data_IF_192577622903
#
_entry.id   IF_192577622903
#
_cell.length_a   1.000
_cell.length_b   1.000
_cell.length_c   1.000
_cell.angle_alpha   90.00
_cell.angle_beta   90.00
_cell.angle_gamma   90.00
#
_symmetry.space_group_name_H-M   'P 1'
#
loop_
_entity.id
_entity.type
_entity.pdbx_description
1 polymer ?
#
# COMPACT_ATOMS: atom_id res chain seq x y z
N UNK A 1 -27.77 26.34 -2.01
CA UNK A 1 -28.59 25.70 -3.24
C UNK A 1 -28.25 24.31 -3.24
N UNK A 2 -29.44 23.92 -2.25
CA UNK A 2 -29.37 22.26 -1.89
C UNK A 2 -30.20 21.50 -3.53
N UNK A 3 -29.30 20.66 -3.87
CA UNK A 3 -29.41 19.37 -4.37
C UNK A 3 -30.44 18.24 -3.94
N UNK A 4 -31.73 18.77 -3.94
CA UNK A 4 -32.93 18.02 -3.19
C UNK A 4 -32.87 16.48 -4.03
N UNK A 5 -32.18 15.65 -3.68
CA UNK A 5 -32.02 14.67 -4.59
C UNK A 5 -34.10 13.56 -3.63
N UNK A 6 -34.36 13.06 -4.50
CA UNK A 6 -35.78 12.49 -3.76
C UNK A 6 -35.30 10.60 -4.01
N UNK A 7 -35.29 10.14 -3.09
CA UNK A 7 -35.54 8.57 -3.36
C UNK A 7 -36.62 7.62 -3.68
N UNK A 8 -36.77 7.10 -4.15
CA UNK A 8 -38.61 5.79 -3.72
C UNK A 8 -37.20 5.20 -2.67
N UNK A 9 -37.91 4.17 -1.59
CA UNK A 9 -37.42 3.46 -0.51
C UNK A 9 -37.92 2.25 -1.35
N UNK A 10 -36.76 1.42 -1.20
CA UNK A 10 -36.87 -0.37 -1.49
C UNK A 10 -37.47 -0.54 -3.36
N UNK A 11 -37.50 0.33 -3.90
CA UNK A 11 -38.13 0.00 -5.45
C UNK A 11 -37.27 0.55 -6.57
N UNK A 12 -36.52 1.37 -6.10
CA UNK A 12 -35.21 1.97 -7.81
C UNK A 12 -34.64 1.08 -8.30
N UNK A 13 -34.06 0.51 -7.05
CA UNK A 13 -32.87 -1.05 -7.55
C UNK A 13 -33.46 -2.20 -7.09
N UNK A 14 -32.23 -2.56 -7.04
CA UNK A 14 -32.42 -4.37 -6.49
C UNK A 14 -31.10 -4.50 -5.61
N UNK A 15 -31.14 -4.94 -4.67
CA UNK A 15 -29.78 -5.09 -3.50
C UNK A 15 -28.74 -6.23 -3.98
N UNK A 16 -29.57 -6.85 -4.74
CA UNK A 16 -28.72 -8.26 -5.19
C UNK A 16 -27.85 -7.89 -6.60
N UNK A 17 -28.67 -7.15 -7.51
CA UNK A 17 -27.66 -6.63 -8.71
C UNK A 17 -26.73 -6.11 -7.50
N UNK A 18 -26.72 -5.02 -6.42
CA UNK A 18 -25.47 -4.22 -5.98
C UNK A 18 -24.41 -5.31 -5.62
N UNK A 19 -24.44 -6.42 -4.64
CA UNK A 19 -24.02 -7.46 -4.33
C UNK A 19 -23.20 -8.33 -5.52
N UNK A 20 -23.88 -8.46 -6.61
CA UNK A 20 -23.28 -8.95 -7.53
C UNK A 20 -22.17 -8.26 -8.43
N UNK A 21 -22.33 -6.45 -8.57
CA UNK A 21 -21.28 -5.84 -8.72
C UNK A 21 -20.34 -5.84 -7.93
N UNK A 22 -20.10 -5.58 -6.74
CA UNK A 22 -19.38 -5.99 -5.88
C UNK A 22 -18.62 -6.92 -6.38
N UNK A 23 -19.22 -8.42 -6.25
CA UNK A 23 -18.36 -9.83 -6.45
C UNK A 23 -17.82 -10.03 -7.52
N UNK A 24 -18.35 -9.31 -8.96
CA UNK A 24 -17.50 -9.19 -10.17
C UNK A 24 -16.59 -8.20 -9.76
N UNK A 25 -16.10 -7.50 -9.19
CA UNK A 25 -15.10 -6.38 -9.01
C UNK A 25 -14.02 -6.76 -8.35
N UNK A 26 -14.59 -7.98 -7.59
CA UNK A 26 -13.73 -8.68 -6.19
C UNK A 26 -13.14 -9.95 -7.52
N UNK A 27 -13.76 -10.34 -8.21
CA UNK A 27 -13.40 -11.81 -9.09
C UNK A 27 -12.55 -11.18 -9.90
N UNK A 28 -12.51 -10.02 -10.99
CA UNK A 28 -11.68 -9.11 -11.47
C UNK A 28 -10.44 -9.01 -10.78
N UNK A 29 -10.76 -8.81 -9.81
CA UNK A 29 -9.57 -8.09 -9.16
C UNK A 29 -8.31 -9.06 -8.80
N UNK A 30 -8.89 -10.55 -8.53
CA UNK A 30 -8.50 -11.97 -8.79
C UNK A 30 -7.86 -12.27 -9.76
N UNK A 31 -8.95 -11.93 -11.03
CA UNK A 31 -8.32 -12.15 -12.40
C UNK A 31 -7.08 -11.44 -13.03
N UNK A 32 -6.97 -10.45 -13.02
CA UNK A 32 -6.37 -9.30 -13.39
C UNK A 32 -4.68 -9.74 -12.95
N UNK A 33 -4.64 -10.38 -11.72
CA UNK A 33 -3.21 -10.67 -10.96
C UNK A 33 -2.39 -11.73 -12.10
N UNK A 34 -1.16 -11.47 -12.19
CA UNK A 34 -0.33 -12.70 -12.75
C UNK A 34 -0.56 -13.79 -11.96
N UNK A 35 -0.30 -15.13 -12.80
CA UNK A 35 -0.06 -16.63 -12.30
C UNK A 35 0.84 -16.34 -10.63
N UNK A 36 2.07 -16.11 -10.93
CA UNK A 36 3.04 -15.67 -10.36
C UNK A 36 2.66 -15.10 -8.72
N UNK A 37 1.81 -14.14 -8.77
CA UNK A 37 1.34 -13.37 -7.71
C UNK A 37 0.38 -14.35 -7.27
N UNK A 38 -0.39 -15.05 -7.77
CA UNK A 38 -1.68 -15.64 -7.24
C UNK A 38 -1.02 -16.41 -6.15
N UNK A 39 -0.16 -17.54 -7.11
CA UNK A 39 1.01 -18.57 -6.38
C UNK A 39 1.39 -18.25 -5.35
N UNK A 40 2.01 -16.94 -4.68
CA UNK A 40 3.02 -16.45 -3.62
C UNK A 40 2.31 -15.79 -2.82
N UNK A 41 1.24 -14.93 -3.07
CA UNK A 41 0.00 -13.90 -2.00
C UNK A 41 -0.40 -14.92 -1.16
N UNK A 42 -0.50 -14.39 0.31
CA UNK A 42 -1.13 -15.35 1.48
C UNK A 42 -2.79 -14.75 1.05
N UNK A 43 -3.60 -16.00 1.50
CA UNK A 43 -4.94 -15.83 0.25
C UNK A 43 -5.94 -14.77 1.04
N UNK A 44 -5.05 -14.85 2.79
CA UNK A 44 -6.04 -13.81 3.68
C UNK A 44 -6.00 -12.63 3.43
N UNK A 45 -4.41 -12.20 3.34
CA UNK A 45 -3.83 -11.18 3.05
C UNK A 45 -4.53 -10.38 1.83
N UNK A 46 -4.59 -11.36 0.69
CA UNK A 46 -5.20 -10.64 -0.06
C UNK A 46 -6.37 -10.58 -0.15
N UNK A 47 -7.32 -11.07 -0.05
CA UNK A 47 -8.69 -10.99 0.42
C UNK A 47 -9.08 -9.96 1.07
N UNK A 48 -8.70 -10.12 1.91
CA UNK A 48 -9.06 -8.55 2.88
C UNK A 48 -8.63 -7.41 2.16
N UNK A 49 -7.55 -7.35 1.34
CA UNK A 49 -7.24 -6.25 0.72
C UNK A 49 -7.99 -6.10 -0.48
N UNK A 50 -8.77 -6.97 -1.23
CA UNK A 50 -9.67 -6.83 -2.16
C UNK A 50 -10.75 -6.15 -2.11
N UNK A 51 -11.05 -6.14 -0.31
CA UNK A 51 -12.49 -6.42 0.48
C UNK A 51 -12.82 -5.26 1.17
N UNK A 52 -11.05 -4.34 1.28
CA UNK A 52 -11.30 -2.68 2.29
C UNK A 52 -12.13 -1.97 2.14
N UNK A 53 -12.55 -1.68 0.95
CA UNK A 53 -13.45 -0.66 0.52
C UNK A 53 -14.61 -1.28 -0.02
N UNK A 54 -14.97 -2.25 0.27
CA UNK A 54 -16.60 -3.19 -0.61
C UNK A 54 -17.07 -3.46 0.47
N UNK A 55 -16.97 -3.31 1.66
CA UNK A 55 -18.20 -3.35 2.70
C UNK A 55 -19.29 -2.81 2.48
N UNK A 56 -20.38 -2.75 2.12
CA UNK A 56 -21.45 -2.37 2.52
C UNK A 56 -22.17 -0.97 4.07
N UNK A 57 -21.78 0.46 3.49
CA UNK A 57 -21.71 0.97 5.11
C UNK A 57 -23.41 0.84 4.86
N UNK A 58 -24.51 0.19 5.59
CA UNK A 58 -25.64 0.05 5.70
C UNK A 58 -25.78 1.23 6.59
N UNK A 59 -27.36 2.19 5.61
CA UNK A 59 -27.36 3.43 6.28
C UNK A 59 -28.23 3.25 7.81
N UNK A 60 -27.99 4.31 8.78
CA UNK A 60 -28.95 3.96 10.13
C UNK A 60 -29.37 5.14 10.40
N UNK A 61 -30.79 4.82 10.38
CA UNK A 61 -31.96 6.35 10.54
C UNK A 61 -32.17 6.94 12.30
N UNK A 62 -31.80 7.71 12.65
CA UNK A 62 -31.67 7.97 13.66
C UNK A 62 -32.84 9.09 13.97
N UNK A 63 -33.84 7.99 14.71
CA UNK A 63 -35.30 8.36 14.64
C UNK A 63 -35.26 9.67 16.44
N UNK A 64 -34.03 9.74 17.04
CA UNK A 64 -34.21 10.04 18.06
C UNK A 64 -33.82 11.65 17.86
N UNK A 65 -33.19 11.74 16.80
CA UNK A 65 -32.51 13.15 16.43
C UNK A 65 -33.47 13.98 15.94
N UNK A 66 -34.47 13.48 15.62
CA UNK A 66 -35.41 13.93 14.41
C UNK A 66 -35.66 15.67 14.51
N UNK A 67 -35.93 16.52 14.14
CA UNK A 67 -35.97 17.90 14.12
C UNK A 67 -36.82 18.46 12.88
N UNK A 68 -37.69 19.87 13.13
CA UNK A 68 -38.16 20.35 11.91
C UNK A 68 -38.17 21.46 11.83
N UNK A 69 -38.18 21.65 10.10
CA UNK A 69 -38.37 23.02 9.62
C UNK A 69 -40.19 23.64 8.78
N UNK A 70 -39.98 24.45 8.40
CA UNK A 70 -41.06 24.63 8.04
C UNK A 70 -41.37 26.11 6.68
N UNK A 71 -41.58 25.41 5.86
CA UNK A 71 -41.96 26.45 4.40
C UNK A 71 -43.49 26.94 3.62
N UNK A 72 -43.67 28.24 3.05
CA UNK A 72 -44.81 28.10 2.37
C UNK A 72 -44.48 27.41 0.88
N UNK A 73 -45.84 26.93 0.83
CA UNK A 73 -45.44 26.05 -0.67
C UNK A 73 -47.58 26.11 -1.47
N UNK A 74 -46.95 26.67 -2.22
CA UNK A 74 -48.45 26.59 -3.44
C UNK A 74 -49.13 25.26 -3.77
N UNK A 75 -49.90 24.67 -3.15
CA UNK A 75 -50.69 23.64 -2.96
C UNK A 75 -51.43 23.47 -4.32
N UNK A 76 -52.01 22.54 -5.15
CA UNK A 76 -52.75 22.56 -6.09
C UNK A 76 -54.44 22.47 -5.55
N UNK A 77 -55.25 22.58 -6.01
CA UNK A 77 -56.30 23.06 -5.24
C UNK A 77 -56.93 20.82 -5.05
N UNK A 78 -56.46 20.24 -6.22
CA UNK A 78 -56.54 18.67 -6.26
C UNK A 78 -55.97 17.77 -4.94
N UNK A 79 -55.27 18.48 -4.41
CA UNK A 79 -54.58 17.88 -3.25
C UNK A 79 -55.07 18.01 -1.75
N UNK A 80 -56.24 19.01 -1.45
CA UNK A 80 -56.69 19.42 -0.95
C UNK A 80 -57.76 18.76 0.18
N UNK A 81 -57.98 18.64 1.22
CA UNK A 81 -59.14 17.27 1.21
C UNK A 81 -60.52 18.44 1.03
N UNK A 82 -61.47 17.58 1.08
CA UNK A 82 -63.18 17.98 0.30
C UNK A 82 -63.59 18.39 1.66
N UNK A 83 -63.15 18.70 2.54
CA UNK A 83 -63.45 19.72 3.60
C UNK A 83 -63.12 21.56 3.33
N UNK A 84 -62.08 21.47 2.44
CA UNK A 84 -61.65 22.73 1.77
C UNK A 84 -62.45 22.83 0.49
N UNK A 85 -63.15 24.86 0.51
CA UNK A 85 -63.72 25.45 -0.50
C UNK A 85 -62.50 26.04 -1.39
N UNK A 86 -62.16 24.77 -2.77
CA UNK A 86 -61.29 25.30 -3.37
C UNK A 86 -61.56 24.60 -5.00
N UNK A 87 -61.02 25.92 -5.57
CA UNK A 87 -61.44 25.48 -7.28
C UNK A 87 -60.44 24.56 -7.70
N UNK A 88 -60.43 23.62 -8.95
CA UNK A 88 -59.61 23.02 -9.58
C UNK A 88 -58.92 24.04 -10.67
N UNK A 89 -58.15 23.61 -10.66
CA UNK A 89 -56.77 24.49 -11.64
C UNK A 89 -56.24 25.62 -10.78
N UNK A 90 -56.51 25.83 -9.65
CA UNK A 90 -55.73 27.05 -8.71
C UNK A 90 -54.85 26.09 -8.10
N UNK A 91 -54.13 27.07 -7.32
CA UNK A 91 -53.37 26.94 -6.34
C UNK A 91 -53.29 27.45 -5.25
N UNK A 92 -53.29 27.10 -3.92
CA UNK A 92 -52.74 27.96 -2.88
C UNK A 92 -52.05 28.02 -1.81
N UNK A 93 -51.68 28.96 -1.29
CA UNK A 93 -50.13 28.63 -0.40
C UNK A 93 -50.95 27.82 1.25
N UNK A 94 -50.19 26.76 1.76
CA UNK A 94 -50.10 26.38 2.94
C UNK A 94 -48.65 25.70 3.41
N UNK A 95 -48.51 26.20 4.79
CA UNK A 95 -47.57 25.72 6.02
C UNK A 95 -47.24 24.09 5.28
N UNK A 96 -46.07 23.94 5.13
CA UNK A 96 -45.35 22.33 4.62
C UNK A 96 -44.52 22.33 5.65
N UNK A 97 -44.74 21.25 6.92
CA UNK A 97 -43.98 21.17 7.60
C UNK A 97 -42.84 19.79 7.31
N UNK A 98 -41.78 20.20 7.44
CA UNK A 98 -40.28 19.24 7.32
C UNK A 98 -40.15 18.68 8.23
N UNK A 99 -39.71 17.01 8.53
CA UNK A 99 -39.07 16.17 8.99
C UNK A 99 -38.04 15.91 8.68
N UNK A 100 -36.86 16.27 9.02
CA UNK A 100 -35.44 15.63 9.06
C UNK A 100 -35.36 15.03 9.97
N UNK A 101 -35.50 13.51 9.46
CA UNK A 101 -34.64 12.42 10.08
C UNK A 101 -32.90 12.14 9.97
N UNK A 102 -32.10 12.59 10.86
CA UNK A 102 -30.95 12.30 10.19
C UNK A 102 -30.29 10.91 10.04
N UNK A 103 -29.04 10.51 9.54
CA UNK A 103 -29.09 9.52 8.96
C UNK A 103 -27.32 9.36 9.11
N UNK A 104 -26.67 7.86 9.05
CA UNK A 104 -25.36 7.93 9.06
C UNK A 104 -25.34 6.66 8.24
N UNK A 105 -24.00 6.66 7.31
CA UNK A 105 -23.83 5.45 5.84
C UNK A 105 -24.68 5.94 4.93
N UNK A 106 -24.34 5.18 3.92
CA UNK A 106 -25.20 5.25 2.64
C UNK A 106 -26.46 5.23 2.51
N UNK A 107 -27.28 6.08 1.71
CA UNK A 107 -28.77 5.92 2.22
C UNK A 107 -29.42 5.55 1.47
N UNK A 108 -28.53 5.77 -0.37
CA UNK A 108 -29.46 4.99 -1.63
C UNK A 108 -29.25 3.46 -1.78
N UNK A 109 -28.24 2.89 -0.18
CA UNK A 109 -28.97 1.48 -0.35
C UNK A 109 -30.18 1.21 0.04
N UNK A 110 -30.89 2.34 0.75
CA UNK A 110 -32.58 2.08 1.08
C UNK A 110 -33.33 2.30 -0.19
N UNK A 111 -32.70 2.66 -1.39
CA UNK A 111 -33.50 2.53 -2.80
C UNK A 111 -33.40 1.28 -3.23
N UNK A 112 -33.01 0.36 -2.99
CA UNK A 112 -33.29 -0.90 -3.26
C UNK A 112 -33.67 -2.25 -2.65
N UNK A 113 -34.50 -2.68 -3.63
CA UNK A 113 -35.49 -3.60 -3.06
C UNK A 113 -34.30 -5.29 -2.16
N UNK A 114 -34.62 -5.48 -1.24
CA UNK A 114 -33.54 -6.88 -0.12
C UNK A 114 -34.28 -7.82 -1.20
N UNK A 115 -33.05 -8.73 -0.97
CA UNK A 115 -33.11 -10.31 -1.60
C UNK A 115 -33.55 -11.06 -0.86
N UNK A 116 -33.75 -11.05 0.31
CA UNK A 116 -34.44 -12.44 1.81
C UNK A 116 -36.07 -12.17 1.44
N UNK A 117 -36.45 -11.08 0.99
CA UNK A 117 -37.88 -10.88 0.88
C UNK A 117 -38.42 -9.55 0.69
N UNK A 118 -39.67 -8.96 0.79
CA UNK A 118 -39.92 -7.96 0.96
C UNK A 118 -41.26 -7.87 1.35
N UNK A 119 -41.70 -6.52 2.30
CA UNK A 119 -42.83 -6.61 2.69
C UNK A 119 -43.78 -5.95 1.54
N UNK A 120 -45.45 -6.58 1.90
CA UNK A 120 -46.60 -5.98 0.81
C UNK A 120 -46.55 -4.95 1.23
N UNK A 121 -46.22 -4.53 2.67
CA UNK A 121 -46.80 -3.07 2.31
C UNK A 121 -45.94 -1.90 1.71
N UNK A 122 -46.67 -0.76 1.43
CA UNK A 122 -45.92 0.00 -0.16
C UNK A 122 -44.93 0.63 0.54
N UNK A 123 -44.12 1.16 -0.58
CA UNK A 123 -42.97 2.20 -0.85
C UNK A 123 -43.83 3.69 -0.31
N UNK A 124 -42.17 4.39 0.34
CA UNK A 124 -42.39 5.94 0.11
C UNK A 124 -41.48 6.97 -0.50
N UNK A 125 -41.62 7.75 -1.15
CA UNK A 125 -40.63 8.68 -1.54
C UNK A 125 -40.46 9.71 -0.85
N UNK A 126 -38.73 9.80 -0.20
CA UNK A 126 -38.25 10.72 0.75
C UNK A 126 -37.11 12.00 0.08
N UNK A 127 -37.42 12.91 0.49
CA UNK A 127 -36.20 13.96 0.49
C UNK A 127 -35.38 13.65 0.70
N UNK A 128 -33.89 13.33 0.13
CA UNK A 128 -32.64 13.99 0.60
C UNK A 128 -31.84 15.02 0.61
N UNK A 129 -31.22 15.18 2.38
CA UNK A 129 -30.29 16.39 2.34
C UNK A 129 -29.32 16.01 2.46
N UNK A 130 -27.72 16.67 2.80
CA UNK A 130 -26.44 15.76 3.42
C UNK A 130 -26.73 14.88 4.02
N UNK A 131 -27.27 15.76 5.42
CA UNK A 131 -27.49 14.37 6.55
C UNK A 131 -28.47 13.89 7.13
N UNK A 132 -29.61 14.13 6.26
CA UNK A 132 -30.85 14.10 6.42
C UNK A 132 -31.83 13.52 5.59
N UNK A 133 -32.58 12.21 5.67
CA UNK A 133 -34.04 12.15 5.22
C UNK A 133 -34.92 12.94 5.12
N UNK A 134 -35.75 13.58 4.71
CA UNK A 134 -36.90 14.72 4.73
C UNK A 134 -38.57 13.78 4.35
N UNK A 135 -39.38 14.24 5.20
CA UNK A 135 -40.39 14.01 5.04
C UNK A 135 -41.38 14.79 4.61
N UNK A 136 -41.91 15.63 4.13
CA UNK A 136 -43.09 17.06 3.70
C UNK A 136 -44.56 16.48 4.51
N UNK A 137 -45.15 17.13 5.03
CA UNK A 137 -46.39 17.54 5.37
C UNK A 137 -47.32 18.63 5.46
N UNK A 138 -48.08 18.63 4.38
CA UNK A 138 -48.91 19.48 4.47
C UNK A 138 -50.15 19.61 5.31
N UNK A 139 -49.43 20.83 6.42
CA UNK A 139 -50.47 21.69 7.48
C UNK A 139 -51.87 22.17 6.39
N UNK A 140 -52.95 21.50 6.50
CA UNK A 140 -54.02 21.41 6.17
C UNK A 140 -55.32 22.12 7.52
N UNK A 141 -55.03 21.31 8.80
CA UNK A 141 -56.17 21.50 9.28
C UNK A 141 -55.56 22.14 10.80
N UNK A 142 -54.12 22.43 10.93
CA UNK A 142 -53.51 23.10 11.90
C UNK A 142 -53.79 22.49 13.42
N UNK A 143 -53.90 21.43 13.17
CA UNK A 143 -54.22 19.91 13.95
C UNK A 143 -52.71 18.85 14.13
N UNK A 144 -51.92 19.56 15.59
CA UNK A 144 -50.84 18.76 15.85
C UNK A 144 -50.95 16.89 15.87
N UNK A 145 -52.01 16.38 16.13
CA UNK A 145 -52.19 15.08 16.50
C UNK A 145 -52.49 14.36 14.79
N UNK A 146 -53.02 15.62 14.33
CA UNK A 146 -52.78 14.51 12.63
C UNK A 146 -51.69 14.66 11.77
N UNK A 147 -50.76 16.07 12.37
CA UNK A 147 -49.23 15.88 11.77
C UNK A 147 -48.42 14.67 12.28
N UNK A 148 -49.05 14.57 13.50
CA UNK A 148 -48.35 13.42 14.13
C UNK A 148 -48.38 12.37 13.56
N UNK A 149 -49.94 12.07 13.66
CA UNK A 149 -50.07 10.36 12.72
C UNK A 149 -49.14 10.68 11.60
N UNK A 150 -49.92 11.76 10.59
CA UNK A 150 -49.06 11.60 9.24
C UNK A 150 -47.54 11.14 9.11
N UNK A 151 -46.87 12.14 9.87
CA UNK A 151 -45.67 11.29 9.97
C UNK A 151 -45.54 10.12 10.45
N UNK A 152 -46.30 9.33 11.94
CA UNK A 152 -45.87 7.96 12.38
C UNK A 152 -46.41 7.44 11.19
N UNK A 153 -47.07 7.79 10.48
CA UNK A 153 -47.38 6.67 9.10
C UNK A 153 -46.66 6.84 8.16
N UNK A 154 -45.94 7.86 7.60
CA UNK A 154 -44.67 7.71 6.83
C UNK A 154 -43.43 6.70 7.73
N UNK A 155 -43.45 6.94 8.75
CA UNK A 155 -42.38 6.45 9.24
C UNK A 155 -42.48 5.01 8.99
N UNK A 156 -43.85 4.07 9.61
CA UNK A 156 -44.03 3.03 9.25
C UNK A 156 -43.62 2.53 7.79
N UNK A 157 -43.72 3.46 6.51
CA UNK A 157 -43.02 2.97 5.27
C UNK A 157 -41.99 2.98 5.19
N UNK A 158 -40.74 4.17 5.87
CA UNK A 158 -39.75 4.43 5.75
C UNK A 158 -39.51 2.89 6.31
N UNK A 159 -39.63 2.30 7.19
CA UNK A 159 -39.43 1.48 7.99
C UNK A 159 -39.90 -0.36 7.40
N UNK A 160 -40.72 0.08 6.53
CA UNK A 160 -41.48 -1.25 5.91
C UNK A 160 -40.19 -2.65 5.32
N UNK A 161 -39.43 -2.11 5.20
CA UNK A 161 -38.35 -3.33 4.35
C UNK A 161 -36.80 -3.02 5.14
N UNK A 162 -36.54 -1.96 5.69
CA UNK A 162 -35.50 -1.61 6.38
C UNK A 162 -34.57 -3.06 7.03
N UNK A 163 -35.29 -3.64 7.91
CA UNK A 163 -34.52 -4.25 8.42
C UNK A 163 -34.46 -5.78 7.53
N UNK A 164 -35.30 -5.90 6.98
CA UNK A 164 -34.90 -7.26 5.54
C UNK A 164 -33.30 -6.42 4.75
N UNK A 165 -33.50 -5.60 4.44
CA UNK A 165 -32.50 -4.60 3.58
C UNK A 165 -30.97 -5.24 4.77
N UNK A 166 -31.41 -4.25 6.27
CA UNK A 166 -30.17 -4.69 6.62
C UNK A 166 -29.51 -5.97 6.84
N UNK A 167 -30.56 -6.72 7.32
CA UNK A 167 -29.80 -7.92 7.29
C UNK A 167 -29.56 -8.75 6.41
N UNK A 168 -29.58 -7.99 5.03
CA UNK A 168 -29.20 -8.90 3.89
C UNK A 168 -27.27 -8.00 3.33
N UNK A 169 -27.27 -7.33 3.73
CA UNK A 169 -26.49 -6.31 4.17
C UNK A 169 -25.37 -6.65 4.59
N UNK A 170 -26.26 -7.42 5.98
CA UNK A 170 -24.92 -7.74 7.08
C UNK A 170 -24.40 -9.29 6.56
N UNK A 171 -25.26 -9.61 6.22
CA UNK A 171 -25.22 -11.58 5.51
C UNK A 171 -24.04 -10.91 4.22
N UNK A 172 -24.59 -10.32 3.47
CA UNK A 172 -23.10 -10.07 2.24
C UNK A 172 -21.77 -9.49 3.04
N UNK A 173 -22.13 -8.40 3.97
CA UNK A 173 -20.73 -7.83 4.79
C UNK A 173 -19.90 -9.04 5.30
N UNK A 174 -20.65 -10.25 5.62
CA UNK A 174 -19.94 -11.41 6.70
C UNK A 174 -19.41 -12.13 6.03
N UNK A 175 -19.96 -12.23 4.58
CA UNK A 175 -19.60 -13.56 3.48
C UNK A 175 -18.77 -13.08 2.65
N UNK A 176 -18.41 -11.79 2.56
CA UNK A 176 -17.11 -11.11 1.36
C UNK A 176 -15.95 -11.82 1.34
N UNK A 177 -15.48 -12.41 2.63
CA UNK A 177 -14.06 -12.56 3.45
C UNK A 177 -13.91 -13.92 2.70
N UNK A 178 -14.94 -14.96 3.55
CA UNK A 178 -14.65 -15.93 2.52
C UNK A 178 -15.44 -16.61 0.51
N UNK A 179 -15.93 -15.40 0.33
CA UNK A 179 -16.48 -15.66 -0.59
C UNK A 179 -15.31 -15.35 -1.44
N UNK A 180 -14.15 -14.57 -1.29
CA UNK A 180 -13.19 -13.94 -1.74
C UNK A 180 -11.88 -14.98 -1.83
N UNK A 181 -11.96 -15.36 -0.17
CA UNK A 181 -10.37 -16.72 -0.22
C UNK A 181 -11.36 -17.79 -1.11
N UNK A 182 -12.06 -17.98 -1.10
CA UNK A 182 -12.62 -19.14 -1.86
C UNK A 182 -11.93 -19.06 -3.49
N UNK A 183 -12.13 -18.01 -3.87
CA UNK A 183 -12.13 -17.66 -5.19
C UNK A 183 -10.62 -17.68 -5.61
N UNK A 184 -10.09 -16.87 -4.65
CA UNK A 184 -8.38 -17.19 -4.93
C UNK A 184 -7.48 -18.63 -4.64
N UNK A 185 -8.49 -19.08 -4.36
CA UNK A 185 -7.70 -20.52 -3.98
C UNK A 185 -8.23 -21.48 -5.14
N UNK A 186 -9.45 -21.20 -5.45
CA UNK A 186 -10.05 -21.77 -6.89
C UNK A 186 -9.11 -21.28 -7.94
N UNK A 187 -8.80 -20.06 -8.43
CA UNK A 187 -7.45 -19.49 -9.20
C UNK A 187 -6.21 -20.59 -8.88
N UNK A 188 -6.08 -20.22 -8.00
CA UNK A 188 -4.33 -20.50 -7.55
C UNK A 188 -4.47 -22.34 -7.94
N UNK A 189 -5.72 -23.12 -7.43
CA UNK A 189 -5.38 -24.91 -7.83
C UNK A 189 -5.54 -24.98 -9.11
N UNK A 190 -6.66 -23.90 -10.05
CA UNK A 190 -6.34 -24.41 -11.15
C UNK A 190 -5.12 -23.79 -12.22
N UNK A 191 -4.20 -23.14 -11.68
CA UNK A 191 -2.76 -22.59 -12.28
C UNK A 191 -1.77 -23.85 -11.75
N UNK A 192 -2.12 -24.27 -10.75
CA UNK A 192 -1.19 -25.43 -10.08
C UNK A 192 -1.40 -26.33 -11.31
N UNK A 193 -3.09 -26.79 -11.33
CA UNK A 193 -3.44 -27.80 -12.28
C UNK A 193 -2.64 -28.16 -13.82
N UNK A 194 -2.87 -26.83 -14.09
CA UNK A 194 -2.19 -26.29 -15.34
C UNK A 194 -0.60 -26.66 -15.49
N UNK A 195 0.21 -26.23 -15.05
CA UNK A 195 1.46 -26.34 -14.40
C UNK A 195 2.04 -27.77 -14.62
N UNK A 196 1.23 -28.68 -13.49
CA UNK A 196 1.46 -29.76 -13.27
C UNK A 196 1.30 -30.45 -14.96
N UNK A 197 0.47 -30.07 -15.58
CA UNK A 197 -0.19 -30.60 -16.86
C UNK A 197 0.76 -30.20 -17.77
N UNK A 198 1.49 -28.62 -18.43
CA UNK A 198 2.31 -28.08 -18.47
C UNK A 198 3.98 -29.03 -18.71
N UNK A 199 4.13 -29.44 -16.76
CA UNK A 199 5.43 -30.23 -16.64
C UNK A 199 5.06 -31.45 -17.48
N UNK A 200 4.51 -32.37 -17.45
CA UNK A 200 4.06 -33.45 -17.91
C UNK A 200 4.54 -34.29 -18.85
N UNK A 201 4.24 -33.09 -20.18
CA UNK A 201 4.37 -33.04 -21.65
C UNK A 201 5.79 -32.93 -22.14
N UNK A 202 6.47 -32.54 -20.92
CA UNK A 202 8.17 -33.07 -21.42
C UNK A 202 8.96 -31.99 -22.88
N UNK A 203 8.12 -30.98 -22.65
CA UNK A 203 8.55 -29.81 -23.72
C UNK A 203 9.06 -28.54 -23.00
N UNK A 204 10.05 -27.75 -23.02
CA UNK A 204 10.51 -26.60 -22.88
C UNK A 204 9.53 -25.48 -22.80
N UNK A 205 8.90 -25.19 -22.04
CA UNK A 205 8.22 -23.76 -22.42
C UNK A 205 8.64 -22.32 -22.40
N UNK A 206 7.78 -21.43 -23.72
CA UNK A 206 8.27 -20.81 -24.52
C UNK A 206 8.47 -19.56 -23.52
N UNK A 207 9.68 -18.93 -22.84
CA UNK A 207 9.63 -17.50 -21.94
C UNK A 207 8.65 -16.64 -23.30
N UNK A 208 7.70 -16.01 -22.01
CA UNK A 208 7.19 -14.73 -22.69
C UNK A 208 7.90 -13.31 -22.55
N UNK A 209 8.42 -12.32 -23.43
CA UNK A 209 8.69 -10.93 -23.06
C UNK A 209 7.85 -9.99 -23.13
N UNK A 210 7.75 -9.02 -22.46
CA UNK A 210 6.95 -8.24 -22.08
C UNK A 210 5.82 -8.19 -21.09
N UNK A 211 5.94 -7.62 -20.01
CA UNK A 211 4.74 -6.19 -19.30
C UNK A 211 5.14 -5.07 -18.42
N UNK A 212 5.07 -4.13 -19.04
CA UNK A 212 5.50 -3.01 -17.90
C UNK A 212 5.03 -2.80 -16.64
N UNK A 213 5.78 -2.59 -15.60
CA UNK A 213 5.25 -2.43 -14.41
C UNK A 213 4.75 -1.11 -14.08
N UNK A 214 3.25 -0.93 -14.24
CA UNK A 214 2.76 0.47 -13.13
C UNK A 214 1.82 -0.19 -12.27
N UNK A 215 1.63 0.84 -11.23
CA UNK A 215 1.42 0.79 -9.97
C UNK A 215 1.22 -0.74 -9.04
N UNK A 216 2.40 -0.43 -8.20
CA UNK A 216 2.71 -1.65 -7.12
C UNK A 216 2.17 -1.20 -6.06
N UNK A 217 1.94 -1.12 -4.77
CA UNK A 217 1.72 -1.06 -3.51
C UNK A 217 2.60 -1.71 -2.79
N UNK A 218 3.38 -1.79 -2.21
CA UNK A 218 4.50 -2.91 -1.82
C UNK A 218 4.20 -4.03 -0.93
N UNK A 219 4.39 -5.28 -1.45
CA UNK A 219 4.47 -6.62 -0.66
C UNK A 219 5.63 -5.97 0.35
N UNK A 220 5.75 -6.64 1.40
CA UNK A 220 6.91 -7.72 1.78
C UNK A 220 7.67 -8.50 1.05
N UNK A 221 8.94 -8.17 0.42
CA UNK A 221 9.28 -8.71 -0.20
C UNK A 221 10.11 -10.58 -0.50
N UNK A 222 9.20 -11.73 -0.91
CA UNK A 222 10.15 -12.67 -1.42
C UNK A 222 11.56 -12.34 -2.36
N UNK A 223 12.50 -12.21 -1.46
CA UNK A 223 13.83 -12.08 -2.23
C UNK A 223 13.62 -11.40 -3.20
N UNK A 224 14.43 -10.55 -3.56
CA UNK A 224 15.07 -10.16 -5.44
C UNK A 224 15.76 -10.62 -5.89
N UNK A 225 15.86 -11.16 -6.76
CA UNK A 225 16.99 -11.40 -7.52
C UNK A 225 17.98 -10.21 -8.10
N UNK A 226 19.55 -10.39 -8.28
CA UNK A 226 20.04 -9.43 -8.64
C UNK A 226 20.33 -9.26 -9.69
N UNK A 227 20.27 -7.88 -10.52
CA UNK A 227 20.53 -7.64 -12.35
C UNK A 227 21.91 -7.34 -12.39
N UNK A 228 22.80 -8.23 -13.01
CA UNK A 228 23.84 -7.75 -13.91
C UNK A 228 23.55 -7.14 -15.05
N UNK A 229 24.15 -5.43 -15.05
CA UNK A 229 24.09 -5.19 -16.60
C UNK A 229 25.38 -5.62 -17.50
N UNK A 230 25.68 -5.60 -18.34
CA UNK A 230 26.86 -5.78 -18.98
C UNK A 230 26.79 -3.82 -19.83
N UNK A 231 28.11 -3.30 -18.97
CA UNK A 231 28.63 -2.33 -19.47
C UNK A 231 29.33 -2.33 -20.22
N UNK A 232 29.16 -1.61 -21.74
CA UNK A 232 29.73 -2.02 -22.77
C UNK A 232 31.04 -0.71 -22.79
N UNK A 233 32.12 -0.54 -22.34
CA UNK A 233 33.28 0.41 -22.07
C UNK A 233 33.76 0.94 -23.86
N UNK A 234 33.99 1.60 -24.64
CA UNK A 234 34.80 1.92 -25.97
C UNK A 234 35.91 1.26 -26.04
N UNK A 235 36.10 0.75 -27.01
CA UNK A 235 37.40 -0.12 -27.42
C UNK A 235 37.11 -1.88 -26.76
N UNK A 236 37.38 -2.80 -27.50
CA UNK A 236 37.75 -3.73 -27.19
C UNK A 236 37.71 -5.01 -26.11
N UNK A 237 36.49 -4.53 -25.21
CA UNK A 237 36.72 -5.79 -24.37
C UNK A 237 34.86 -6.37 -23.71
N UNK A 238 34.98 -8.09 -23.84
CA UNK A 238 34.29 -8.58 -23.81
C UNK A 238 32.99 -7.86 -22.63
N UNK A 239 31.66 -8.00 -22.49
CA UNK A 239 30.95 -7.30 -21.80
C UNK A 239 31.15 -8.26 -20.34
N UNK A 240 31.23 -7.14 -19.43
CA UNK A 240 31.85 -7.56 -17.60
C UNK A 240 31.05 -7.43 -17.20
N UNK A 241 30.38 -8.34 -16.29
CA UNK A 241 29.66 -8.70 -15.18
C UNK A 241 29.70 -7.08 -14.18
N UNK A 242 28.31 -6.33 -14.13
CA UNK A 242 28.71 -5.31 -13.15
C UNK A 242 27.19 -5.10 -12.64
N UNK A 243 26.80 -4.98 -11.25
CA UNK A 243 25.93 -4.79 -10.23
C UNK A 243 25.29 -3.71 -11.05
N UNK A 244 23.77 -3.59 -11.27
CA UNK A 244 22.95 -2.99 -11.58
C UNK A 244 22.68 -1.54 -10.09
N UNK A 245 22.66 -0.30 -10.83
CA UNK A 245 23.15 0.91 -9.62
C UNK A 245 21.53 0.75 -8.84
N UNK A 246 20.44 0.26 -9.51
CA UNK A 246 19.38 0.29 -8.41
C UNK A 246 19.33 -1.14 -7.16
N UNK A 247 19.99 -2.06 -7.55
CA UNK A 247 20.10 -3.19 -6.63
C UNK A 247 21.31 -3.03 -6.00
N UNK A 248 22.60 -1.59 -6.63
CA UNK A 248 23.20 -1.33 -5.15
C UNK A 248 22.72 -0.10 -3.91
N UNK A 249 21.64 0.41 -4.68
CA UNK A 249 21.12 1.10 -3.76
C UNK A 249 20.64 0.73 -2.77
N UNK A 250 19.60 -0.69 -3.20
CA UNK A 250 19.02 -1.82 -2.67
C UNK A 250 20.16 -2.14 -1.57
N UNK A 251 20.80 -2.61 -1.65
CA UNK A 251 21.71 -3.49 -1.14
C UNK A 251 22.21 -2.20 0.23
N UNK A 252 22.62 -1.16 0.20
CA UNK A 252 22.67 -0.30 0.91
C UNK A 252 21.99 0.56 1.72
N UNK A 253 20.36 0.37 1.14
CA UNK A 253 19.19 0.41 1.89
C UNK A 253 19.08 -0.66 3.33
N UNK A 254 19.16 -1.38 2.95
CA UNK A 254 19.36 -2.73 4.00
C UNK A 254 19.98 -2.39 4.82
N UNK A 255 21.59 -2.71 4.13
CA UNK A 255 23.01 -2.15 5.25
C UNK A 255 22.60 -0.84 6.09
N UNK A 256 21.70 0.24 5.61
CA UNK A 256 21.56 1.15 6.47
C UNK A 256 20.05 1.05 7.45
N UNK A 257 19.29 0.51 7.45
CA UNK A 257 18.10 -0.59 7.83
C UNK A 257 18.87 -1.13 9.13
N UNK A 258 19.67 -2.07 8.86
CA UNK A 258 20.18 -2.59 10.06
C UNK A 258 21.42 -1.85 10.69
N UNK A 259 21.76 -1.02 10.34
CA UNK A 259 22.64 0.01 11.07
C UNK A 259 22.06 0.76 12.24
N UNK A 260 21.08 1.32 11.37
CA UNK A 260 19.77 2.30 12.43
C UNK A 260 19.34 1.36 13.26
N UNK A 261 19.15 0.18 13.26
CA UNK A 261 19.13 -0.68 14.74
C UNK A 261 19.78 -1.00 15.40
N UNK A 262 21.25 -1.21 15.04
CA UNK A 262 22.28 -1.29 15.97
C UNK A 262 22.34 0.16 16.79
N UNK A 263 21.92 1.51 16.39
CA UNK A 263 21.83 2.69 17.11
C UNK A 263 20.54 2.75 18.26
N UNK A 264 19.79 1.94 17.95
CA UNK A 264 18.47 1.84 18.49
C UNK A 264 18.45 0.94 19.80
N UNK A 265 19.23 -0.04 19.65
CA UNK A 265 19.64 -1.28 20.34
C UNK A 265 20.86 -1.20 21.33
N UNK A 266 21.62 -0.21 21.68
CA UNK A 266 22.70 -0.37 22.45
C UNK A 266 23.16 -0.69 23.27
N UNK A 267 21.76 -1.49 24.13
CA UNK A 267 22.38 -3.04 25.03
C UNK A 267 22.87 -4.27 24.47
N UNK A 268 21.96 -4.36 23.16
CA UNK A 268 22.35 -5.43 22.47
C UNK A 268 23.86 -5.44 21.57
N UNK A 269 24.36 -4.46 20.74
CA UNK A 269 25.34 -4.20 20.28
C UNK A 269 26.48 -3.56 20.50
N UNK A 270 26.51 -3.19 22.08
CA UNK A 270 27.66 -2.45 22.55
C UNK A 270 28.58 -2.82 22.63
N UNK A 271 28.20 -4.56 23.00
CA UNK A 271 29.83 -5.34 23.17
C UNK A 271 30.15 -5.85 21.91
N UNK A 272 29.61 -5.68 21.00
CA UNK A 272 29.47 -6.49 19.82
C UNK A 272 31.10 -6.21 18.46
N UNK A 273 31.51 -6.92 18.34
CA UNK A 273 32.76 -7.03 17.30
C UNK A 273 32.79 -6.25 16.25
N UNK A 274 33.59 -6.12 15.34
CA UNK A 274 33.21 -5.63 13.83
C UNK A 274 32.80 -6.83 12.77
N UNK A 275 33.10 -7.92 13.31
CA UNK A 275 32.45 -9.50 12.32
C UNK A 275 31.19 -9.96 12.96
N UNK A 276 30.55 -9.47 14.53
CA UNK A 276 29.51 -9.45 15.18
C UNK A 276 28.61 -8.74 14.06
N UNK A 277 28.62 -7.39 13.83
CA UNK A 277 27.86 -6.65 13.64
C UNK A 277 27.96 -6.56 11.92
N UNK A 278 29.28 -7.09 10.87
CA UNK A 278 28.75 -7.69 10.12
C UNK A 278 28.22 -8.77 9.38
N UNK A 279 28.19 -9.52 10.66
CA UNK A 279 27.29 -11.12 10.48
C UNK A 279 26.07 -10.74 10.46
N UNK A 280 25.86 -9.62 11.62
CA UNK A 280 24.18 -9.29 11.39
C UNK A 280 23.39 -9.13 10.13
N UNK A 281 24.54 -7.65 9.49
CA UNK A 281 24.04 -7.36 8.39
C UNK A 281 24.06 -8.30 7.37
N UNK A 282 24.86 -9.59 7.34
CA UNK A 282 24.75 -10.20 6.43
C UNK A 282 23.52 -11.29 6.30
N UNK A 283 23.11 -11.49 7.83
CA UNK A 283 22.06 -12.48 8.39
C UNK A 283 20.83 -11.61 7.81
N UNK A 284 20.36 -10.27 7.79
CA UNK A 284 19.48 -9.25 6.90
C UNK A 284 19.59 -9.46 5.59
N UNK A 285 20.83 -9.24 5.11
CA UNK A 285 21.27 -8.91 3.64
C UNK A 285 20.73 -10.22 3.17
N UNK A 286 21.11 -11.36 3.28
CA UNK A 286 21.43 -12.46 2.26
C UNK A 286 20.34 -12.83 2.14
N UNK A 287 18.64 -13.40 3.39
CA UNK A 287 17.47 -13.62 2.69
C UNK A 287 17.11 -12.90 1.69
N UNK A 288 17.19 -11.23 1.30
CA UNK A 288 16.60 -10.45 0.71
C UNK A 288 16.80 -10.52 -0.83
N UNK A 289 17.71 -11.30 -0.95
CA UNK A 289 18.47 -12.26 -2.30
C UNK A 289 18.02 -13.29 -2.86
N UNK A 290 17.79 -13.47 -4.34
CA UNK A 290 17.62 -15.12 -4.90
C UNK A 290 18.98 -15.79 -5.24
N UNK A 291 19.50 -16.98 -4.33
CA UNK A 291 20.37 -17.68 -4.73
C UNK A 291 20.22 -19.02 -5.10
N UNK A 292 19.88 -18.56 -7.06
CA UNK A 292 19.73 -20.31 -7.34
C UNK A 292 20.79 -21.25 -7.14
N UNK A 293 20.97 -22.32 -6.72
CA UNK A 293 22.31 -23.21 -6.75
C UNK A 293 22.62 -23.38 -8.21
N UNK A 294 22.84 -22.57 -9.41
CA UNK A 294 22.84 -22.96 -10.59
C UNK A 294 23.23 -21.20 -11.17
N UNK A 295 22.96 -20.34 -9.96
CA UNK A 295 23.59 -19.05 -10.55
C UNK A 295 24.62 -18.20 -9.66
N UNK A 296 25.60 -18.00 -10.23
CA UNK A 296 26.86 -17.76 -9.28
C UNK A 296 26.58 -16.61 -8.96
N UNK A 297 25.90 -15.68 -7.99
CA UNK A 297 25.60 -15.00 -7.12
C UNK A 297 25.60 -15.44 -5.87
N UNK A 298 26.33 -15.07 -4.73
CA UNK A 298 26.44 -15.61 -3.21
C UNK A 298 27.22 -14.15 -2.26
N UNK A 299 26.35 -13.74 -1.41
CA UNK A 299 27.09 -13.09 -0.50
C UNK A 299 28.06 -13.99 0.30
N UNK A 300 29.14 -13.57 0.47
CA UNK A 300 30.84 -14.59 0.63
C UNK A 300 31.37 -13.64 1.95
N UNK A 301 31.86 -14.04 2.82
CA UNK A 301 32.80 -13.26 3.81
C UNK A 301 34.15 -13.77 3.18
N UNK A 302 35.70 -12.18 2.52
CA UNK A 302 36.67 -12.51 2.67
C UNK A 302 37.18 -11.62 3.70
N UNK A 303 38.08 -12.09 3.81
CA UNK A 303 38.78 -11.36 5.14
C UNK A 303 37.97 -11.41 6.41
N UNK A 304 38.67 -10.55 7.61
CA UNK A 304 37.32 -11.01 8.63
C UNK A 304 36.10 -9.89 8.80
N UNK A 305 36.45 -9.15 8.24
CA UNK A 305 35.55 -7.77 8.04
C UNK A 305 34.77 -8.01 7.01
N UNK A 306 34.82 -8.19 5.85
CA UNK A 306 34.38 -7.72 4.58
C UNK A 306 33.19 -8.58 4.36
N UNK A 307 31.85 -7.74 3.12
CA UNK A 307 31.11 -8.56 2.64
C UNK A 307 31.08 -7.96 0.96
N UNK A 308 31.39 -9.82 0.84
CA UNK A 308 31.02 -9.72 -0.89
C UNK A 308 30.21 -10.36 -1.24
N UNK A 309 29.45 -9.75 -2.71
CA UNK A 309 28.66 -9.85 -3.86
C UNK A 309 29.70 -10.45 -5.00
N UNK A 310 29.49 -12.16 -5.40
CA UNK A 310 30.60 -12.25 -6.42
C UNK A 310 29.11 -12.20 -7.54
N UNK A 311 29.53 -12.53 -8.70
CA UNK A 311 29.10 -13.15 -9.93
C UNK A 311 29.73 -14.07 -10.48
N UNK A 312 29.23 -15.52 -10.75
CA UNK A 312 30.41 -16.37 -11.17
C UNK A 312 31.91 -16.36 -10.55
N UNK A 313 32.62 -16.15 -11.28
CA UNK A 313 34.08 -15.97 -10.54
C UNK A 313 33.99 -14.39 -10.03
N UNK A 314 33.33 -12.98 -11.13
CA UNK A 314 33.88 -11.93 -10.53
C UNK A 314 33.22 -11.25 -8.95
N UNK A 315 33.83 -10.56 -8.52
CA UNK A 315 33.29 -9.28 -7.37
C UNK A 315 33.02 -8.19 -7.92
N UNK A 316 31.32 -8.22 -7.83
CA UNK A 316 29.67 -7.19 -8.75
C UNK A 316 30.11 -6.22 -6.95
N UNK A 317 30.29 -6.22 -5.84
CA UNK A 317 30.50 -5.65 -4.81
C UNK A 317 30.79 -6.12 -3.60
N UNK A 318 31.47 -4.67 -2.90
CA UNK A 318 32.08 -4.63 -1.81
C UNK A 318 32.02 -4.33 -0.75
N UNK A 319 31.72 -4.34 0.40
CA UNK A 319 31.59 -3.86 1.81
C UNK A 319 32.82 -4.03 2.94
N UNK A 320 33.44 -2.96 3.44
CA UNK A 320 34.08 -3.32 4.16
C UNK A 320 33.46 -3.00 5.84
N UNK A 321 33.52 -3.49 6.52
CA UNK A 321 33.15 -2.98 8.17
C UNK A 321 34.41 -2.56 9.18
N UNK A 322 33.75 -1.03 9.65
CA UNK A 322 35.26 -0.90 10.73
C UNK A 322 35.15 -0.26 12.03
N UNK A 323 35.68 -0.20 12.76
CA UNK A 323 35.22 0.50 14.13
C UNK A 323 35.77 2.22 12.99
N UNK A 324 35.52 3.73 13.57
CA UNK A 324 35.80 4.81 13.50
C UNK A 324 36.87 4.53 14.84
N UNK A 325 38.34 4.46 14.09
CA UNK A 325 39.74 5.13 15.13
C UNK A 325 40.17 6.18 13.96
N UNK A 326 39.15 7.16 13.97
CA UNK A 326 40.20 8.68 13.41
C UNK A 326 40.78 8.31 11.99
N UNK A 327 40.88 9.79 11.40
CA UNK A 327 41.07 10.18 10.42
C UNK A 327 42.27 9.26 9.53
N UNK A 328 42.73 8.92 10.01
CA UNK A 328 44.23 7.83 10.11
C UNK A 328 44.08 6.41 9.40
N UNK A 329 42.97 6.28 10.09
CA UNK A 329 42.24 4.63 10.23
C UNK A 329 41.56 4.88 9.08
N UNK A 330 40.84 5.89 8.95
CA UNK A 330 39.85 5.99 8.15
C UNK A 330 40.18 5.80 6.44
N UNK A 331 41.76 6.71 5.84
CA UNK A 331 42.33 6.63 4.86
C UNK A 331 43.00 5.16 4.48
N UNK A 332 43.48 4.87 5.43
CA UNK A 332 43.85 3.38 5.71
C UNK A 332 42.90 2.34 4.87
N UNK A 333 41.66 2.74 5.57
CA UNK A 333 40.54 1.35 5.09
C UNK A 333 40.34 2.03 3.91
N UNK A 334 40.03 3.35 3.12
CA UNK A 334 39.87 3.40 1.89
C UNK A 334 40.48 2.64 0.93
N UNK A 335 42.01 2.95 0.95
CA UNK A 335 43.05 2.41 0.60
C UNK A 335 42.93 0.90 -0.02
N UNK A 336 42.48 0.41 1.53
CA UNK A 336 42.38 -1.12 1.85
C UNK A 336 41.26 -1.62 0.56
N UNK A 337 40.30 -0.47 0.37
CA UNK A 337 38.92 -1.22 -0.43
C UNK A 337 39.27 -0.67 -1.37
N UNK A 338 40.20 -0.12 -1.78
CA UNK A 338 40.45 0.61 -2.93
C UNK A 338 41.49 -0.40 -3.47
N UNK A 339 42.02 -1.18 -3.26
CA UNK A 339 43.17 -2.12 -3.45
C UNK A 339 42.36 -3.19 -3.47
N UNK A 340 41.12 -4.26 -3.08
CA UNK A 340 40.73 -5.11 -3.43
C UNK A 340 39.77 -4.82 -4.94
N UNK A 341 39.59 -3.44 -5.76
CA UNK A 341 39.23 -3.14 -6.88
C UNK A 341 40.61 -3.37 -7.92
N UNK A 342 39.87 -4.67 -8.49
CA UNK A 342 39.96 -4.92 -9.86
C UNK A 342 39.73 -3.30 -10.91
N UNK A 343 40.58 -3.57 -12.38
CA UNK A 343 39.83 -2.34 -13.59
C UNK A 343 38.35 -2.47 -13.62
N UNK A 344 37.53 -3.66 -12.96
CA UNK A 344 36.36 -3.85 -12.96
C UNK A 344 35.65 -3.07 -12.22
N UNK A 345 34.22 -2.65 -13.07
CA UNK A 345 33.21 -1.65 -12.37
C UNK A 345 33.12 -2.16 -10.99
N UNK A 346 33.40 -1.48 -9.87
CA UNK A 346 32.95 -1.92 -8.90
C UNK A 346 32.30 -0.80 -7.82
N UNK A 347 31.27 -1.51 -7.15
CA UNK A 347 30.54 -0.71 -6.75
C UNK A 347 30.71 -1.09 -4.99
N UNK A 348 31.05 -0.21 -4.48
CA UNK A 348 31.19 -0.17 -2.58
C UNK A 348 30.81 0.23 -1.90
N UNK A 349 31.11 0.03 -0.37
CA UNK A 349 30.52 0.56 0.65
C UNK A 349 31.62 0.25 1.59
N UNK A 350 31.76 1.75 2.45
CA UNK A 350 32.21 1.54 3.89
C UNK A 350 31.57 1.50 4.71
N UNK A 351 31.30 0.50 5.67
CA UNK A 351 30.53 0.54 6.57
C UNK A 351 31.52 1.41 8.03
N UNK A 352 30.94 2.16 8.89
CA UNK A 352 31.93 2.75 9.67
C UNK A 352 30.85 2.57 10.98
N UNK A 353 31.08 2.24 12.14
CA UNK A 353 30.70 1.73 13.43
C UNK A 353 31.45 2.81 14.39
N UNK A 354 30.69 3.85 15.30
CA UNK A 354 31.71 5.00 15.88
C UNK A 354 31.01 4.51 17.49
N UNK A 355 31.98 4.24 18.16
CA UNK A 355 31.59 4.57 19.88
C UNK A 355 32.34 6.03 20.97
N UNK A 356 32.46 6.91 19.56
CA UNK A 356 32.68 8.06 19.97
C UNK A 356 31.31 9.14 20.66
N UNK A 357 31.66 9.86 21.36
CA UNK A 357 30.13 10.45 22.04
C UNK A 357 29.68 11.30 21.40
N UNK A 358 30.35 12.20 20.79
CA UNK A 358 29.76 13.33 19.26
C UNK A 358 30.17 12.74 18.05
N UNK A 359 29.11 11.93 17.77
CA UNK A 359 29.22 11.12 16.40
C UNK A 359 29.40 12.70 15.21
N UNK A 360 28.76 13.68 15.61
CA UNK A 360 28.76 14.64 14.46
C UNK A 360 30.36 15.55 13.97
N UNK A 361 31.11 14.97 15.12
CA UNK A 361 32.37 15.42 14.89
C UNK A 361 32.75 14.30 13.71
N UNK A 362 32.63 12.89 13.51
CA UNK A 362 33.03 11.80 12.71
C UNK A 362 32.35 12.01 11.43
N UNK A 363 30.78 12.76 11.29
CA UNK A 363 30.38 13.13 10.11
C UNK A 363 31.09 13.83 9.35
N UNK A 364 31.35 14.80 10.20
CA UNK A 364 31.91 16.16 9.73
C UNK A 364 33.33 15.74 9.53
N UNK A 365 33.96 15.29 9.96
CA UNK A 365 35.60 14.59 9.86
C UNK A 365 35.64 14.15 8.15
N UNK A 366 34.49 12.85 7.76
CA UNK A 366 34.15 12.41 6.92
C UNK A 366 33.88 13.03 5.82
N UNK A 367 32.97 13.93 5.74
CA UNK A 367 32.55 15.02 5.23
C UNK A 367 33.81 15.74 4.31
N UNK A 368 34.69 16.38 5.46
CA UNK A 368 35.97 17.05 4.90
C UNK A 368 36.80 16.35 4.23
N UNK A 369 37.28 15.79 4.87
CA UNK A 369 38.29 14.84 4.65
C UNK A 369 38.37 13.69 3.35
N UNK A 370 37.46 12.81 3.18
CA UNK A 370 37.11 12.35 1.93
C UNK A 370 37.49 13.03 0.60
N UNK A 371 37.03 14.46 0.38
CA UNK A 371 37.83 15.35 -0.63
C UNK A 371 38.80 14.91 -0.65
N UNK A 372 39.74 15.34 0.34
CA UNK A 372 41.11 15.41 0.25
C UNK A 372 41.77 14.02 -0.28
N UNK A 373 41.48 12.90 -0.53
CA UNK A 373 42.14 11.39 -0.66
C UNK A 373 42.18 12.19 -2.46
N UNK A 374 43.35 11.64 -2.71
CA UNK A 374 44.33 11.76 -3.78
C UNK A 374 43.16 10.78 -5.17
N UNK A 375 42.05 10.04 -5.19
CA UNK A 375 41.44 9.38 -5.53
C UNK A 375 40.22 10.43 -6.03
N UNK A 376 40.10 11.15 -4.97
CA UNK A 376 38.16 11.42 -4.98
C UNK A 376 38.40 12.55 -6.29
N UNK A 377 37.13 12.11 -6.89
CA UNK A 377 36.47 12.74 -8.04
C UNK A 377 35.20 13.68 -7.49
N UNK A 378 34.30 13.06 -7.22
CA UNK A 378 33.04 13.96 -6.59
C UNK A 378 32.40 13.08 -5.65
N UNK A 379 31.85 14.38 -5.02
CA UNK A 379 30.91 13.79 -3.83
C UNK A 379 29.41 13.90 -4.49
N UNK A 380 28.09 12.76 -4.93
CA UNK A 380 27.45 12.38 -4.75
C UNK A 380 26.12 13.46 -4.08
N UNK A 381 24.71 13.42 -4.65
CA UNK A 381 23.72 14.02 -3.75
C UNK A 381 23.61 13.01 -2.40
N UNK A 382 23.50 13.93 -1.41
CA UNK A 382 23.49 13.59 -0.06
C UNK A 382 21.96 12.69 0.14
N UNK A 383 22.32 11.59 0.41
CA UNK A 383 21.17 10.91 0.98
C UNK A 383 20.74 11.10 2.83
N UNK A 384 21.52 11.30 3.26
CA UNK A 384 21.29 11.22 5.16
C UNK A 384 22.55 12.01 5.77
N UNK A 385 22.53 12.03 7.01
CA UNK A 385 23.89 12.83 7.65
C UNK A 385 24.88 11.00 7.95
N UNK A 386 24.11 9.99 7.92
CA UNK A 386 25.13 9.13 7.70
C UNK A 386 24.98 8.23 7.09
N UNK A 387 24.54 8.82 5.86
CA UNK A 387 25.07 8.23 4.59
C UNK A 387 25.46 8.82 3.64
N UNK A 388 26.71 8.99 2.97
CA UNK A 388 27.84 9.68 1.78
C UNK A 388 27.63 8.88 0.64
N UNK A 389 27.77 9.42 -0.54
CA UNK A 389 28.14 8.71 -1.67
C UNK A 389 28.99 9.37 -2.63
N UNK A 390 29.96 8.63 -2.56
CA UNK A 390 31.92 9.48 -3.38
C UNK A 390 31.64 8.49 -4.51
N UNK A 391 32.35 9.37 -5.63
CA UNK A 391 33.28 8.69 -6.92
C UNK A 391 34.40 8.60 -7.03
N UNK A 392 35.12 7.66 -6.84
CA UNK A 392 36.56 7.65 -6.55
C UNK A 392 36.97 7.23 -8.09
N UNK A 393 38.46 7.25 -8.41
CA UNK A 393 39.02 6.52 -9.37
C UNK A 393 39.66 5.41 -9.03
N UNK A 394 40.07 4.88 -9.67
CA UNK A 394 41.34 3.50 -9.63
C UNK A 394 42.74 4.30 -9.84
N UNK A 395 43.56 3.94 -9.03
CA UNK A 395 45.36 4.28 -9.01
C UNK A 395 45.74 4.25 -10.37
N UNK A 396 45.49 2.76 -11.10
CA UNK A 396 45.90 2.62 -12.25
C UNK A 396 45.02 2.87 -13.20
N UNK A 397 44.00 3.60 -13.56
CA UNK A 397 43.11 4.03 -14.31
C UNK A 397 42.01 5.26 -13.79
N UNK A 398 42.88 6.70 -14.35
CA UNK A 398 41.88 7.77 -13.92
C UNK A 398 40.66 8.18 -14.50
N UNK A 399 40.35 7.22 -15.56
CA UNK A 399 39.30 7.22 -16.61
C UNK A 399 38.12 6.19 -16.21
N UNK A 400 38.39 5.48 -14.81
CA UNK A 400 37.20 4.79 -14.19
C UNK A 400 36.52 4.89 -12.71
N UNK A 401 35.58 5.42 -13.15
CA UNK A 401 34.93 5.89 -11.93
C UNK A 401 34.29 4.82 -11.23
N UNK A 402 34.76 4.62 -9.91
CA UNK A 402 33.95 3.77 -8.47
C UNK A 402 33.23 4.45 -7.62
N UNK A 403 32.36 3.38 -6.97
CA UNK A 403 31.22 4.17 -6.29
C UNK A 403 31.33 3.50 -4.82
N UNK A 404 31.56 4.54 -4.20
CA UNK A 404 31.77 4.36 -2.76
C UNK A 404 30.95 5.26 -1.90
N UNK A 405 30.26 3.92 -0.99
CA UNK A 405 29.04 4.54 -0.17
C UNK A 405 29.51 4.55 1.69
N UNK A 406 29.74 5.64 1.74
CA UNK A 406 30.03 5.89 3.38
C UNK A 406 28.81 6.16 4.39
N UNK A 407 28.30 4.98 4.84
CA UNK A 407 27.72 4.91 6.02
C UNK A 407 27.88 4.52 7.48
N UNK A 408 27.78 5.61 8.56
CA UNK A 408 28.55 5.55 9.69
C UNK A 408 27.41 5.91 10.98
N UNK A 409 27.54 4.60 11.83
CA UNK A 409 26.59 4.39 12.67
C UNK A 409 27.23 4.55 14.47
N UNK A 410 26.07 4.74 14.66
CA UNK A 410 26.80 5.31 16.99
C UNK A 410 26.73 4.19 17.22
N UNK A 411 27.47 3.59 17.79
CA UNK A 411 27.15 2.21 19.27
C UNK A 411 27.88 2.90 20.72
N UNK A 412 26.71 3.67 21.18
CA UNK A 412 27.22 4.12 22.40
C UNK A 412 27.63 2.77 23.20
N UNK A 413 29.07 3.31 24.17
CA UNK A 413 29.05 2.24 25.62
C UNK A 413 27.99 2.49 26.29
N UNK A 414 27.38 1.45 26.77
CA UNK A 414 26.92 1.53 27.79
C UNK A 414 27.58 1.46 29.20
N UNK A 415 27.68 2.89 29.85
CA UNK A 415 28.50 2.82 31.01
C UNK A 415 28.33 2.34 32.06
#
# INVERSE_FOLDING_TARGET
>A
MYRNGKIELYREGDLGAVFQNIYQQILNGIQLKDDNYILNVSENEFAEYLIQNKKIEFPKLHFEDIYIDKYEKEIPAEWFPGSFDVYSGKKYKRDVIIYHIPFSGDIYILANRAVSGFSISGSTTVGVDKESITVEIVNFYNDPERIKSSFADQKRYILSDYDFVQKDCNSFNDGLLDFTVKHIQERKNKILQTNDLMASLGVPLKKKKDVSTTFSVPKPELRKKIKIEPKVYEDKFNPEPTLSFKDYQEILRIINDVGKNFERMPSTYSNKGEEDLRDHILLTLDPNFEYGSASGETFNKKGKTDILLKYKSDVVFIAECKFWGGKSQYFKTFDQLISYLTYRDSKTALVLFSRNKEISNVFSTIEKETKNHPNFVREERQTAANWRNFIFHLDEDSNREINIAVLTYHLPNLN
#
